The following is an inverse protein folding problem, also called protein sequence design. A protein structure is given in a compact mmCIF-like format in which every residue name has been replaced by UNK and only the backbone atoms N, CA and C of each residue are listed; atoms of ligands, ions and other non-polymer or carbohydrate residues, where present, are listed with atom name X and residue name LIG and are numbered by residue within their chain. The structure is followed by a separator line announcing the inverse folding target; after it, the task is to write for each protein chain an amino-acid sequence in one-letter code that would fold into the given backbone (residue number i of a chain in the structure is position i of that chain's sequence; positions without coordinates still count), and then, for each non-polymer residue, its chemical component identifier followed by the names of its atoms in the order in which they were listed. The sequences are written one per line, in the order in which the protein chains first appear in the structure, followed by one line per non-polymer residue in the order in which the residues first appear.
data_IF_456425113853
#
_entry.id   IF_456425113853
#
_cell.length_a   1.000
_cell.length_b   1.000
_cell.length_c   1.000
_cell.angle_alpha   90.00
_cell.angle_beta   90.00
_cell.angle_gamma   90.00
#
_symmetry.space_group_name_H-M   'P 1'
#
loop_
_entity.id
_entity.type
_entity.pdbx_description
1 polymer ?
#
# COMPACT_ATOMS: atom_id res chain seq x y z
N UNK A 1 8.56 -7.67 -1.65
CA UNK A 1 7.12 -8.21 -1.18
C UNK A 1 6.23 -7.85 -2.42
N UNK A 2 5.47 -8.45 -1.97
CA UNK A 2 4.23 -8.42 -3.88
C UNK A 2 2.90 -8.66 -2.93
N UNK A 3 1.77 -8.07 -2.18
CA UNK A 3 0.69 -7.90 -1.82
C UNK A 3 -0.61 -7.53 -2.35
N UNK A 4 -1.39 -8.03 -1.61
CA UNK A 4 -3.00 -7.37 -2.44
C UNK A 4 -3.67 -6.62 -1.05
N UNK A 5 -4.80 -5.98 -1.50
CA UNK A 5 -5.35 -5.08 -0.43
C UNK A 5 -6.35 -3.89 -0.76
N UNK A 6 -6.69 -3.37 -0.20
CA UNK A 6 -6.93 -2.31 -0.38
C UNK A 6 -6.55 -0.84 -0.02
N UNK A 7 -6.23 -0.20 -0.87
CA UNK A 7 -5.62 1.18 -0.65
C UNK A 7 -6.36 1.94 -0.03
N UNK A 8 -5.56 2.55 1.59
CA UNK A 8 -6.25 3.91 2.38
C UNK A 8 -5.77 5.24 2.41
N UNK A 9 -6.29 6.13 2.36
CA UNK A 9 -5.25 7.25 2.94
C UNK A 9 -6.14 7.84 4.03
N UNK A 10 -5.21 8.35 4.82
CA UNK A 10 -5.14 8.62 5.95
C UNK A 10 -4.52 10.09 6.51
N UNK A 11 -4.52 10.64 7.12
CA UNK A 11 -3.81 12.05 7.60
C UNK A 11 -2.45 11.91 7.56
N UNK A 12 -1.66 10.56 7.51
CA UNK A 12 -0.09 10.45 7.81
C UNK A 12 -0.07 9.99 6.32
N UNK A 13 -0.90 9.87 5.37
CA UNK A 13 0.05 9.25 4.02
C UNK A 13 -1.10 7.71 3.88
N UNK A 14 -0.25 7.02 3.15
CA UNK A 14 -1.21 5.91 2.53
C UNK A 14 -0.72 4.57 3.43
N UNK A 15 -2.14 3.42 3.36
CA UNK A 15 -1.12 2.39 4.03
C UNK A 15 -2.15 0.94 2.93
N UNK A 16 -1.59 0.00 3.36
CA UNK A 16 -2.75 -1.36 2.70
C UNK A 16 -2.80 -1.76 3.35
N UNK A 17 -4.56 -1.98 3.67
CA UNK A 17 -5.41 -2.72 4.24
C UNK A 17 -5.20 -4.20 3.15
N UNK A 18 -3.86 -5.15 3.71
CA UNK A 18 -4.05 -6.82 3.69
C UNK A 18 -5.31 -7.22 3.32
N UNK A 19 -5.70 -8.31 2.41
CA UNK A 19 -6.77 -8.80 2.11
C UNK A 19 -6.49 -10.05 3.32
N UNK A 20 -4.90 -10.36 3.50
CA UNK A 20 -4.74 -11.72 4.58
C UNK A 20 -4.96 -10.81 6.39
N UNK A 21 -5.32 -9.35 6.36
CA UNK A 21 -5.49 -9.41 7.47
C UNK A 21 -4.48 -8.29 7.95
N UNK A 22 -4.27 -7.75 8.76
CA UNK A 22 -3.39 -6.24 9.02
C UNK A 22 -3.37 -5.16 8.30
N UNK A 23 -2.28 -4.61 8.20
CA UNK A 23 -1.72 -3.22 7.47
C UNK A 23 -0.10 -2.94 7.59
N UNK A 24 0.17 -2.47 6.40
CA UNK A 24 1.54 -1.34 5.78
C UNK A 24 1.61 0.02 5.91
N UNK A 25 1.82 0.34 6.17
CA UNK A 25 2.49 1.78 5.93
C UNK A 25 3.24 1.85 4.47
N UNK A 26 2.87 2.76 3.84
CA UNK A 26 3.22 2.64 2.57
C UNK A 26 4.27 3.49 2.29
N UNK A 27 5.24 3.78 2.07
CA UNK A 27 5.96 5.12 1.29
C UNK A 27 6.12 4.76 -0.37
N UNK A 28 6.24 6.28 -0.76
CA UNK A 28 5.54 6.30 -1.79
C UNK A 28 5.94 7.34 -2.29
N UNK A 29 6.30 6.36 -3.86
CA UNK A 29 6.97 7.77 -4.41
C UNK A 29 6.20 8.84 -5.28
N UNK A 30 5.11 8.18 -5.83
CA UNK A 30 3.66 8.93 -6.24
C UNK A 30 2.56 8.83 -5.60
N UNK A 31 1.60 9.44 -5.78
CA UNK A 31 0.28 9.54 -4.82
C UNK A 31 -0.45 8.82 -5.79
N UNK A 32 -0.98 7.79 -6.22
CA UNK A 32 -2.06 7.11 -6.82
C UNK A 32 -3.20 7.67 -6.34
N UNK A 33 -3.65 8.55 -6.48
CA UNK A 33 -4.65 8.95 -6.19
C UNK A 33 -6.32 8.55 -7.07
N UNK A 34 -6.06 7.57 -8.22
CA UNK A 34 -7.05 7.07 -8.64
C UNK A 34 -7.44 5.85 -8.20
N UNK A 35 -6.53 5.16 -7.19
CA UNK A 35 -6.84 3.56 -6.24
C UNK A 35 -7.12 3.99 -5.05
N UNK A 36 -7.01 4.97 -4.56
CA UNK A 36 -7.59 5.19 -3.23
C UNK A 36 -8.99 4.40 -3.09
N UNK A 37 -8.75 3.49 -1.72
CA UNK A 37 -10.27 2.84 -1.65
C UNK A 37 -10.40 2.06 -2.79
N UNK A 38 -9.39 1.78 -3.53
CA UNK A 38 -9.83 0.22 -4.45
C UNK A 38 -8.61 -0.83 -4.13
N UNK A 39 -9.12 -1.76 -4.41
CA UNK A 39 -8.22 -2.82 -4.54
C UNK A 39 -7.12 -3.13 -5.02
N UNK A 40 -6.08 -2.85 -4.69
CA UNK A 40 -4.46 -2.55 -5.41
C UNK A 40 -3.53 -3.60 -4.89
N UNK A 41 -2.33 -3.89 -6.17
CA UNK A 41 -1.47 -4.81 -5.77
C UNK A 41 0.03 -4.03 -5.84
N UNK A 42 0.58 -4.22 -4.15
CA UNK A 42 1.67 -3.66 -4.30
C UNK A 42 3.10 -4.19 -4.18
N UNK A 43 3.93 -3.79 -5.07
CA UNK A 43 5.01 -4.64 -5.14
C UNK A 43 6.00 -3.71 -4.44
N UNK A 44 7.21 -4.24 -3.62
CA UNK A 44 8.01 -3.67 -2.88
C UNK A 44 8.71 -3.77 -1.97
N UNK A 45 9.56 -3.45 -0.58
CA UNK A 45 10.01 -4.25 0.23
C UNK A 45 9.95 -3.38 1.69
N UNK A 46 10.14 -4.39 2.84
CA UNK A 46 9.85 -3.97 3.85
C UNK A 46 10.86 -3.51 4.17
N UNK A 47 10.32 -2.15 5.05
CA UNK A 47 11.54 -0.97 5.18
C UNK A 47 11.68 -0.70 7.01
N UNK A 48 11.09 -1.58 7.54
CA UNK A 48 10.66 -1.57 9.16
C UNK A 48 9.10 -1.86 9.53
N UNK A 49 8.96 -2.33 10.84
CA UNK A 49 7.68 -3.08 11.13
C UNK A 49 6.34 -2.22 10.81
N UNK A 50 6.09 -3.15 9.81
CA UNK A 50 4.45 -2.68 8.88
C UNK A 50 5.08 -1.42 8.20
N UNK A 51 6.26 -1.57 7.82
CA UNK A 51 6.44 -0.19 6.50
C UNK A 51 7.10 -1.17 5.54
N UNK A 52 6.84 -0.57 4.39
CA UNK A 52 6.81 -1.10 3.15
C UNK A 52 7.04 0.24 2.49
N UNK A 53 8.50 -0.06 1.77
CA UNK A 53 8.60 0.77 0.11
C UNK A 53 8.27 0.34 -0.75
N UNK A 54 7.20 1.25 -0.96
CA UNK A 54 6.86 0.63 -2.71
C UNK A 54 7.52 0.79 -3.65
N UNK A 55 7.65 0.28 -4.73
CA UNK A 55 8.19 0.53 -5.94
C UNK A 55 7.13 0.58 -7.07
N UNK A 56 5.63 0.22 -6.66
CA UNK A 56 4.64 0.23 -7.41
C UNK A 56 3.58 0.18 -7.31
N UNK A 57 2.40 0.31 -7.51
CA UNK A 57 0.94 0.27 -7.05
C UNK A 57 0.24 -0.09 -8.29
N UNK A 58 -0.65 -1.18 -8.38
CA UNK A 58 -1.85 -1.25 -9.69
C UNK A 58 -2.89 -1.69 -9.06
N UNK A 59 -3.70 -1.42 -10.12
CA UNK A 59 -5.48 -2.33 -9.71
C UNK A 59 -4.89 -3.64 -9.74
N UNK A 60 -5.68 -4.42 -8.55
CA UNK A 60 -5.83 -6.04 -8.60
C UNK A 60 -6.42 -6.06 -9.29
#
# INVERSE_FOLDING_TARGET
MDETGRLIRDAAGFLLQRDLGGSYRLVLLRVPVDLVEKRVRVRGYHAGDNVVEADGVAPA
#
